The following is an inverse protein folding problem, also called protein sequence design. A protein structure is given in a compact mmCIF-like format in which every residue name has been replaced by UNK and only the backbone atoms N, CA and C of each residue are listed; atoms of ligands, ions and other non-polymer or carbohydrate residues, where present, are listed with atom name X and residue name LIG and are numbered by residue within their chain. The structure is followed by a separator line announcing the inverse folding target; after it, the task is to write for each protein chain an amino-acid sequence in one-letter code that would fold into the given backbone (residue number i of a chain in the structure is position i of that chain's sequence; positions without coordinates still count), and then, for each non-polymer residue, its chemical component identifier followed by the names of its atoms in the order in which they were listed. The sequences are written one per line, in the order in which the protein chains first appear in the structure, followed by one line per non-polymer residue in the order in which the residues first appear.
data_IF_977789366172
#
_entry.id   IF_977789366172
#
_cell.length_a   1.000
_cell.length_b   1.000
_cell.length_c   1.000
_cell.angle_alpha   90.00
_cell.angle_beta   90.00
_cell.angle_gamma   90.00
#
_symmetry.space_group_name_H-M   'P 1'
#
loop_
_entity.id
_entity.type
_entity.pdbx_description
1 polymer ?
#
# COMPACT_ATOMS: atom_id res chain seq x y z
N UNK A 1 -13.86 3.26 -15.60
CA UNK A 1 -14.29 4.35 -17.03
C UNK A 1 -12.67 4.71 -17.22
N UNK A 2 -12.33 5.62 -16.45
CA UNK A 2 -11.20 6.50 -16.80
C UNK A 2 -9.59 5.71 -16.74
N UNK A 3 -9.36 4.77 -15.68
CA UNK A 3 -8.51 3.82 -16.00
C UNK A 3 -8.46 2.59 -17.71
N UNK A 4 -10.02 2.25 -17.70
CA UNK A 4 -10.50 1.31 -19.09
C UNK A 4 -9.50 2.96 -20.28
N UNK A 5 -10.30 4.00 -20.28
CA UNK A 5 -10.07 4.64 -21.46
C UNK A 5 -8.49 4.97 -21.39
N UNK A 6 -7.85 5.65 -20.12
CA UNK A 6 -6.14 5.12 -20.80
C UNK A 6 -5.88 4.50 -21.03
N UNK A 7 -6.04 3.04 -20.68
CA UNK A 7 -5.45 1.68 -21.48
C UNK A 7 -5.89 1.58 -22.84
N UNK A 8 -7.24 1.68 -23.15
CA UNK A 8 -8.05 1.64 -24.34
C UNK A 8 -6.60 2.40 -25.45
N UNK A 9 -6.90 4.06 -25.48
CA UNK A 9 -5.58 4.62 -25.81
C UNK A 9 -3.98 4.05 -26.21
N UNK A 10 -3.32 4.01 -24.61
CA UNK A 10 -2.14 3.34 -24.51
C UNK A 10 -2.17 1.81 -26.10
N UNK A 11 -2.80 0.79 -25.97
CA UNK A 11 -2.81 -0.36 -26.57
C UNK A 11 -3.33 -0.19 -28.30
N UNK A 12 -3.61 1.49 -28.53
CA UNK A 12 -4.18 1.92 -29.84
C UNK A 12 -5.34 1.07 -30.06
N UNK A 13 -6.35 0.40 -28.91
CA UNK A 13 -7.26 -0.52 -29.51
C UNK A 13 -8.50 0.41 -30.53
N UNK A 14 -9.15 -0.91 -31.44
CA UNK A 14 -9.90 -0.17 -32.47
C UNK A 14 -11.14 -0.55 -32.31
N UNK A 15 -11.72 -1.27 -31.37
CA UNK A 15 -12.98 -1.75 -30.96
C UNK A 15 -13.71 -0.32 -29.75
N UNK A 16 -15.27 -0.58 -30.20
CA UNK A 16 -15.91 0.54 -29.33
C UNK A 16 -15.55 0.56 -27.93
N UNK A 17 -15.61 1.47 -26.95
CA UNK A 17 -15.34 1.50 -25.99
C UNK A 17 -16.28 2.03 -25.51
N UNK A 18 -17.52 2.13 -24.73
CA UNK A 18 -18.72 3.17 -24.04
C UNK A 18 -18.46 2.74 -22.63
N UNK A 19 -18.05 3.97 -22.23
CA UNK A 19 -18.13 4.31 -20.56
C UNK A 19 -19.24 4.72 -19.87
N UNK A 20 -19.61 3.81 -18.59
CA UNK A 20 -21.13 4.66 -18.58
C UNK A 20 -20.32 5.39 -17.11
N UNK A 21 -20.39 6.39 -17.04
CA UNK A 21 -20.02 7.45 -16.22
C UNK A 21 -21.04 7.37 -14.88
N UNK A 22 -20.33 7.76 -13.89
CA UNK A 22 -21.20 7.54 -12.79
C UNK A 22 -21.78 8.92 -12.24
N UNK A 23 -23.26 8.80 -12.06
CA UNK A 23 -23.78 10.47 -11.65
C UNK A 23 -22.92 11.46 -10.92
N UNK A 24 -22.24 12.63 -11.77
CA UNK A 24 -21.54 13.89 -11.00
C UNK A 24 -22.95 14.04 -10.39
N UNK A 25 -23.17 13.61 -9.12
CA UNK A 25 -24.11 14.73 -8.01
C UNK A 25 -22.74 15.30 -7.30
N UNK A 26 -23.06 16.10 -6.53
CA UNK A 26 -22.33 16.61 -5.45
C UNK A 26 -21.78 15.78 -4.47
N UNK A 27 -22.96 14.84 -4.13
CA UNK A 27 -22.92 13.34 -3.38
C UNK A 27 -21.68 12.64 -4.02
N UNK A 28 -20.85 13.08 -5.05
CA UNK A 28 -19.49 12.24 -5.03
C UNK A 28 -18.05 12.92 -4.74
N UNK A 29 -18.79 14.40 -4.06
CA UNK A 29 -17.70 14.69 -3.05
C UNK A 29 -18.17 14.27 -1.28
N UNK A 30 -18.93 13.80 -1.21
CA UNK A 30 -19.16 13.01 0.45
C UNK A 30 -18.77 12.04 0.27
N UNK A 31 -17.85 11.50 0.95
CA UNK A 31 -17.80 10.15 1.32
C UNK A 31 -19.05 9.20 1.84
N UNK A 32 -18.99 8.06 0.65
CA UNK A 32 -21.04 7.44 0.89
C UNK A 32 -20.52 6.33 2.18
N UNK A 33 -21.40 6.02 2.65
CA UNK A 33 -21.15 4.89 4.07
C UNK A 33 -21.10 4.22 3.33
N UNK A 34 -19.63 3.32 4.03
CA UNK A 34 -18.86 2.69 3.89
C UNK A 34 -19.98 0.90 4.53
N UNK A 35 -21.38 0.12 3.44
CA UNK A 35 -22.38 -0.72 3.20
C UNK A 35 -21.68 -1.95 3.22
N UNK A 36 -21.03 -2.16 2.22
CA UNK A 36 -20.36 -3.73 2.01
C UNK A 36 -19.27 -3.68 1.83
N UNK A 37 -18.07 -4.57 2.42
CA UNK A 37 -17.11 -4.61 2.37
C UNK A 37 -16.49 -4.81 0.77
N UNK A 38 -15.51 -4.93 0.48
CA UNK A 38 -15.51 -5.26 -0.90
C UNK A 38 -14.89 -6.55 -0.63
N UNK A 39 -14.48 -7.18 0.49
CA UNK A 39 -13.67 -8.81 0.31
C UNK A 39 -13.58 -8.90 1.78
N UNK A 40 -13.38 -9.91 2.47
CA UNK A 40 -12.82 -10.19 3.63
C UNK A 40 -12.13 -9.71 4.31
N UNK A 41 -11.05 -9.62 3.19
CA UNK A 41 -9.66 -9.04 3.86
C UNK A 41 -9.57 -7.49 3.95
N UNK A 42 -10.62 -7.12 3.12
CA UNK A 42 -10.89 -5.37 3.18
C UNK A 42 -11.62 -4.96 3.86
N UNK A 43 -12.14 -5.17 5.49
CA UNK A 43 -13.37 -5.24 5.65
C UNK A 43 -13.49 -3.09 6.18
N UNK A 44 -12.79 -2.57 6.23
CA UNK A 44 -12.94 -1.31 6.61
C UNK A 44 -12.05 -0.01 5.81
N UNK A 45 -12.58 1.24 5.57
CA UNK A 45 -11.68 2.27 4.76
C UNK A 45 -10.56 2.16 5.54
N UNK A 46 -10.01 1.95 6.59
CA UNK A 46 -8.44 2.04 7.38
C UNK A 46 -7.84 0.93 6.48
N UNK A 47 -8.27 -0.03 6.00
CA UNK A 47 -7.98 -1.45 5.45
C UNK A 47 -7.62 -0.84 4.03
N UNK A 48 -8.52 -0.18 3.20
CA UNK A 48 -7.96 0.06 2.07
C UNK A 48 -6.82 1.86 1.77
N UNK A 49 -6.63 2.32 2.68
CA UNK A 49 -5.91 3.47 2.99
C UNK A 49 -3.93 2.49 2.39
N UNK A 50 -3.94 1.25 3.92
CA UNK A 50 -3.04 0.69 4.12
C UNK A 50 -2.88 -0.40 2.59
N UNK A 51 -3.82 -0.64 2.08
CA UNK A 51 -3.61 -2.20 1.26
C UNK A 51 -3.29 -0.98 -0.31
N UNK A 52 -3.14 -0.05 -0.75
CA UNK A 52 -3.28 0.42 -2.20
C UNK A 52 -1.30 -0.05 -2.21
N UNK A 53 -0.70 0.50 -1.20
CA UNK A 53 0.84 -0.24 -1.00
C UNK A 53 1.13 -1.19 -0.64
N UNK A 54 0.81 -1.38 0.52
CA UNK A 54 0.35 -2.55 1.65
C UNK A 54 0.41 -3.89 0.92
N UNK A 55 -0.52 -4.18 -0.18
CA UNK A 55 0.18 -5.46 -1.35
C UNK A 55 1.20 -5.93 -1.44
N UNK A 56 1.86 -4.83 -1.24
CA UNK A 56 3.21 -5.40 -1.84
C UNK A 56 3.41 -6.57 -0.57
N UNK A 57 3.24 -6.69 0.60
CA UNK A 57 3.83 -7.35 1.66
C UNK A 57 3.03 -9.20 1.05
N UNK A 58 2.53 -9.13 -0.06
CA UNK A 58 1.95 -10.19 -0.03
C UNK A 58 2.92 -11.16 -0.90
N UNK A 59 3.64 -10.68 -1.26
CA UNK A 59 5.08 -10.73 -2.35
C UNK A 59 6.25 -11.23 -1.21
N UNK A 60 6.06 -11.30 -0.04
CA UNK A 60 7.25 -10.95 1.12
C UNK A 60 6.81 -12.32 1.86
N UNK A 61 7.95 -12.63 2.79
CA UNK A 61 7.37 -13.48 3.53
C UNK A 61 6.75 -13.39 5.15
N UNK A 62 6.52 -11.78 4.88
CA UNK A 62 6.12 -11.08 6.13
C UNK A 62 4.39 -11.48 5.86
N UNK A 63 3.82 -11.79 6.79
CA UNK A 63 2.18 -11.64 6.60
C UNK A 63 1.74 -10.17 6.63
N UNK A 64 0.73 -9.13 6.42
CA UNK A 64 0.15 -8.59 6.31
C UNK A 64 -1.30 -8.51 7.00
N UNK A 65 -0.84 -9.44 7.75
CA UNK A 65 -2.16 -9.91 9.10
C UNK A 65 -3.40 -10.23 8.21
N UNK A 66 -3.62 -10.68 6.96
CA UNK A 66 -4.74 -11.24 6.30
C UNK A 66 -4.53 -12.96 7.60
N UNK A 67 -6.14 -13.00 7.46
CA UNK A 67 -6.33 -13.79 8.62
C UNK A 67 -6.77 -13.33 10.20
N UNK A 68 -6.85 -12.18 10.19
CA UNK A 68 -7.06 -11.01 11.53
C UNK A 68 -7.88 -10.35 11.46
N UNK A 69 -8.30 -9.73 12.67
CA UNK A 69 -8.98 -8.81 13.02
C UNK A 69 -8.91 -7.61 11.87
N UNK A 70 -7.28 -7.41 11.89
CA UNK A 70 -6.73 -5.93 11.26
C UNK A 70 -5.91 -6.35 9.66
N UNK A 71 -6.16 -7.04 8.49
CA UNK A 71 -5.67 -7.66 7.17
C UNK A 71 -5.28 -5.86 7.45
N UNK A 72 -3.59 -6.21 6.91
CA UNK A 72 -3.09 -4.83 6.57
C UNK A 72 -2.86 -3.76 7.35
N UNK A 73 -3.42 -3.59 8.64
CA UNK A 73 -3.11 -2.83 9.38
C UNK A 73 -2.27 -3.87 10.81
N UNK A 74 -2.10 -5.30 10.54
CA UNK A 74 -1.04 -5.83 11.32
C UNK A 74 -0.11 -5.76 10.48
N UNK A 75 1.68 -5.79 10.43
CA UNK A 75 2.41 -6.59 9.66
C UNK A 75 3.44 -7.49 10.74
N UNK A 76 3.79 -8.90 10.31
CA UNK A 76 4.59 -9.21 10.84
C UNK A 76 4.99 -10.82 10.77
N UNK A 77 5.97 -11.66 11.28
CA UNK A 77 6.36 -12.94 11.15
C UNK A 77 6.45 -13.45 12.61
N UNK A 78 6.70 -14.90 12.02
CA UNK A 78 7.20 -16.21 13.54
C UNK A 78 8.78 -15.47 13.97
N UNK A 79 9.36 -14.88 13.33
CA UNK A 79 11.03 -14.58 12.79
C UNK A 79 11.19 -12.95 13.37
N UNK A 80 10.11 -12.66 13.50
CA UNK A 80 10.36 -11.17 14.24
C UNK A 80 10.30 -11.19 15.53
N UNK A 81 11.38 -10.41 16.46
CA UNK A 81 11.95 -10.51 17.52
C UNK A 81 11.13 -8.84 18.30
N UNK A 82 9.88 -8.61 18.39
CA UNK A 82 9.57 -7.81 19.22
C UNK A 82 9.86 -7.81 20.66
N UNK A 83 11.30 -7.06 20.83
CA UNK A 83 11.45 -6.84 22.09
C UNK A 83 10.96 -5.62 22.90
N UNK A 84 10.27 -5.38 24.20
CA UNK A 84 9.51 -4.34 24.35
C UNK A 84 10.94 -3.10 24.79
N UNK A 85 12.24 -3.39 24.40
CA UNK A 85 13.50 -3.04 24.65
C UNK A 85 13.97 -2.37 23.04
N UNK A 86 13.45 -2.76 22.15
CA UNK A 86 13.98 -2.13 20.79
C UNK A 86 13.15 -0.91 20.10
N UNK A 87 13.86 -0.49 19.76
CA UNK A 87 13.34 0.84 19.22
C UNK A 87 12.71 0.76 18.16
N UNK A 88 11.08 1.27 18.17
CA UNK A 88 10.44 1.00 17.17
C UNK A 88 10.87 1.64 15.91
N UNK A 89 10.57 1.36 14.66
CA UNK A 89 10.73 1.99 13.33
C UNK A 89 9.92 3.70 13.67
N UNK A 90 10.47 4.65 13.19
CA UNK A 90 9.88 5.82 12.89
C UNK A 90 9.45 5.79 11.84
N UNK A 91 8.08 6.35 11.28
CA UNK A 91 7.74 6.52 9.54
C UNK A 91 6.68 7.52 9.81
N UNK A 92 6.95 8.58 8.86
CA UNK A 92 6.17 9.76 9.28
C UNK A 92 4.73 9.32 8.45
N UNK A 93 3.82 10.70 9.75
CA UNK A 93 2.28 10.26 9.68
C UNK A 93 1.79 8.82 10.27
N UNK A 94 2.47 7.91 10.81
CA UNK A 94 2.19 6.86 11.75
C UNK A 94 3.29 6.49 12.63
N UNK A 95 1.98 5.78 13.33
CA UNK A 95 1.96 5.07 15.44
C UNK A 95 2.30 3.88 14.27
N UNK A 96 3.14 2.84 14.72
CA UNK A 96 3.86 0.99 15.37
C UNK A 96 3.92 1.09 16.93
N UNK A 97 2.84 0.35 16.64
CA UNK A 97 2.95 -0.17 18.08
C UNK A 97 3.01 -1.99 18.11
N UNK A 98 3.87 -2.35 18.65
CA UNK A 98 4.18 -3.61 18.91
C UNK A 98 3.46 -4.35 18.93
N UNK A 99 3.07 -5.60 18.83
CA UNK A 99 2.07 -6.19 18.87
C UNK A 99 2.40 -7.77 18.45
N UNK A 100 1.72 -8.84 18.98
CA UNK A 100 1.38 -10.17 18.22
C UNK A 100 0.21 -10.63 18.19
N UNK A 101 0.33 -11.24 17.25
CA UNK A 101 -1.22 -12.25 16.66
C UNK A 101 -1.09 -13.33 15.63
N UNK A 102 -2.08 -14.01 15.77
CA UNK A 102 -2.23 -15.71 15.62
C UNK A 102 -2.99 -15.29 14.39
N UNK A 103 -2.32 -15.15 12.95
CA UNK A 103 -3.44 -16.03 11.77
C UNK A 103 -4.30 -16.89 11.48
N UNK A 104 -5.84 -16.93 11.52
CA UNK A 104 -6.61 -17.72 11.12
C UNK A 104 -6.37 -18.31 10.02
N UNK A 105 -6.14 -17.64 9.12
CA UNK A 105 -6.02 -18.49 7.37
C UNK A 105 -4.68 -17.52 6.95
N UNK A 106 -4.41 -17.95 5.59
CA UNK A 106 -3.56 -17.62 4.67
C UNK A 106 -1.88 -17.41 5.68
N UNK A 107 -1.23 -17.02 5.33
CA UNK A 107 0.54 -16.88 5.83
C UNK A 107 0.64 -17.10 6.75
N UNK A 108 1.10 -17.75 7.63
CA UNK A 108 1.31 -18.27 8.97
C UNK A 108 0.58 -18.29 9.34
N UNK A 109 -0.90 -19.70 8.93
CA UNK A 109 -1.93 -19.98 9.89
C UNK A 109 -1.69 -20.33 11.08
N UNK A 110 -2.35 -20.50 12.37
CA UNK A 110 -2.18 -20.69 13.31
C UNK A 110 -0.61 -20.75 14.17
N UNK A 111 0.45 -20.04 13.60
CA UNK A 111 1.30 -19.69 13.85
C UNK A 111 1.75 -18.35 14.61
N UNK A 112 1.95 -18.12 16.09
CA UNK A 112 1.98 -16.87 16.80
C UNK A 112 2.93 -16.12 15.87
N UNK A 113 2.76 -14.63 15.41
CA UNK A 113 3.27 -13.75 14.55
C UNK A 113 4.41 -12.68 16.17
N UNK A 114 5.18 -11.89 15.85
CA UNK A 114 5.23 -10.68 16.13
C UNK A 114 5.71 -9.95 15.09
N UNK A 115 5.18 -8.49 15.39
CA UNK A 115 5.17 -7.11 14.61
C UNK A 115 4.76 -5.89 14.89
N UNK A 116 4.19 -5.45 14.39
CA UNK A 116 3.56 -3.71 14.41
C UNK A 116 1.83 -3.84 13.90
N UNK A 117 1.46 -3.06 14.66
CA UNK A 117 0.15 -2.93 14.47
C UNK A 117 0.71 -1.45 13.57
N UNK A 118 -0.06 -0.97 12.60
CA UNK A 118 -0.01 0.53 12.23
C UNK A 118 -1.19 1.22 12.17
N UNK A 119 -1.13 2.02 12.95
CA UNK A 119 -2.10 3.02 13.37
C UNK A 119 -1.50 4.40 12.36
N UNK A 120 -2.61 5.44 11.76
CA UNK A 120 -2.43 6.92 11.44
C UNK A 120 -2.46 7.51 12.33
N UNK A 121 -1.64 8.55 12.00
CA UNK A 121 -1.41 10.14 12.61
C UNK A 121 -2.80 11.17 12.46
N UNK A 122 -3.60 11.10 13.28
CA UNK A 122 -5.13 11.94 12.86
C UNK A 122 -4.44 13.13 12.00
N UNK A 123 -4.67 13.68 11.52
CA UNK A 123 -4.37 15.06 10.39
C UNK A 123 -3.44 14.53 9.76
N UNK A 124 -2.56 14.22 9.42
CA UNK A 124 -1.36 13.84 8.69
C UNK A 124 -2.04 12.89 7.63
N UNK A 125 -0.66 13.54 6.10
CA UNK A 125 -0.93 12.62 5.26
C UNK A 125 -0.67 11.62 5.23
N UNK A 126 -1.43 10.32 4.85
CA UNK A 126 -0.46 9.19 4.53
C UNK A 126 -0.20 8.72 3.42
N UNK A 127 0.27 8.33 2.81
CA UNK A 127 1.19 7.49 2.09
C UNK A 127 1.66 6.05 2.10
N UNK A 128 0.61 5.28 1.42
CA UNK A 128 1.00 3.39 1.87
C UNK A 128 1.94 3.55 1.43
N UNK A 129 2.57 3.79 -0.22
CA UNK A 129 3.67 3.18 -0.78
C UNK A 129 4.92 3.46 0.26
N UNK A 130 4.99 5.05 0.32
CA UNK A 130 6.40 5.10 0.91
C UNK A 130 6.17 4.14 2.53
N UNK A 131 5.66 4.31 2.99
CA UNK A 131 5.66 3.89 4.40
C UNK A 131 5.44 2.42 4.01
N UNK A 132 5.02 1.61 3.23
CA UNK A 132 5.58 0.16 3.14
C UNK A 132 6.82 -0.56 2.93
N UNK A 133 7.63 0.99 1.54
CA UNK A 133 9.11 0.86 1.36
C UNK A 133 9.62 0.80 2.68
N UNK A 134 9.77 1.90 3.24
CA UNK A 134 10.32 2.29 4.72
C UNK A 134 10.08 1.10 5.79
N UNK A 135 9.36 0.70 5.44
CA UNK A 135 8.83 -0.58 6.73
C UNK A 135 9.55 -2.29 6.18
N UNK A 136 9.56 -1.91 4.47
CA UNK A 136 10.62 -3.09 4.35
C UNK A 136 11.74 -3.00 4.02
N UNK A 137 12.57 -1.89 3.98
CA UNK A 137 13.70 -1.49 4.45
C UNK A 137 14.52 -1.60 5.81
N UNK A 138 13.55 -1.65 6.31
CA UNK A 138 13.57 -1.80 8.17
C UNK A 138 13.55 -3.15 8.08
N UNK A 139 13.01 -3.89 7.64
CA UNK A 139 12.65 -5.66 8.21
C UNK A 139 13.71 -6.09 7.36
N UNK A 140 14.38 -5.42 6.81
CA UNK A 140 15.64 -5.93 5.01
C UNK A 140 16.93 -6.19 6.33
N UNK A 141 17.23 -4.73 6.61
CA UNK A 141 18.16 -4.17 7.81
C UNK A 141 18.22 -5.27 9.02
N UNK A 142 17.13 -5.94 9.59
CA UNK A 142 17.03 -5.81 10.96
C UNK A 142 16.75 -7.59 10.95
N UNK A 143 16.07 -8.05 9.93
CA UNK A 143 15.92 -9.44 10.05
C UNK A 143 16.36 -10.28 9.02
N UNK A 144 17.30 -10.79 9.45
CA UNK A 144 18.06 -11.83 8.07
C UNK A 144 17.45 -13.37 7.38
N UNK A 145 16.38 -13.23 8.35
CA UNK A 145 14.90 -14.00 7.66
C UNK A 145 14.18 -13.71 6.56
N UNK A 146 14.36 -12.06 6.66
CA UNK A 146 13.19 -10.81 5.73
C UNK A 146 13.78 -11.59 4.30
N UNK A 147 12.99 -11.93 3.38
CA UNK A 147 13.44 -11.60 1.97
C UNK A 147 11.64 -11.45 1.23
N UNK A 148 11.89 -11.53 0.23
CA UNK A 148 11.34 -10.45 -1.24
C UNK A 148 10.75 -12.72 -1.79
N UNK A 149 9.65 -12.44 -1.99
CA UNK A 149 9.12 -13.80 -3.05
C UNK A 149 8.92 -13.27 -3.89
N UNK A 150 8.91 -14.49 -4.88
CA UNK A 150 8.64 -14.52 -6.21
C UNK A 150 7.68 -13.63 -6.72
N UNK A 151 7.72 -12.91 -7.70
CA UNK A 151 6.66 -11.77 -8.76
C UNK A 151 6.81 -10.69 -7.65
N UNK A 152 7.72 -10.15 -6.54
CA UNK A 152 7.51 -8.86 -5.82
C UNK A 152 8.33 -8.24 -6.84
N UNK A 153 8.75 -8.37 -7.57
CA UNK A 153 9.54 -7.49 -8.76
C UNK A 153 8.66 -7.15 -9.68
N UNK A 154 7.99 -8.38 -10.43
CA UNK A 154 7.33 -7.67 -11.45
C UNK A 154 6.18 -6.81 -11.09
N UNK A 155 5.71 -7.05 -9.78
CA UNK A 155 4.66 -6.16 -8.61
C UNK A 155 5.16 -4.81 -8.64
N UNK A 156 6.11 -4.47 -7.96
CA UNK A 156 6.56 -3.01 -7.88
C UNK A 156 6.65 -2.70 -8.98
N UNK A 157 7.65 -2.82 -10.12
CA UNK A 157 8.10 -2.84 -11.08
C UNK A 157 8.67 -1.59 -11.29
N UNK A 158 9.39 -1.35 -10.58
CA UNK A 158 10.04 0.04 -10.35
C UNK A 158 11.66 -0.57 -9.60
N UNK A 159 12.66 -0.35 -10.44
CA UNK A 159 14.19 -0.82 -10.14
C UNK A 159 14.83 -0.27 -9.18
N UNK A 160 14.04 1.64 -8.85
CA UNK A 160 15.04 2.47 -8.27
C UNK A 160 14.41 1.96 -6.65
N UNK A 161 13.07 1.69 -6.34
CA UNK A 161 12.29 1.32 -5.42
C UNK A 161 12.56 -0.05 -4.93
N UNK A 162 13.03 -1.01 -5.47
CA UNK A 162 13.55 -2.39 -5.32
C UNK A 162 15.09 -2.11 -4.78
N UNK A 163 15.73 -1.17 -5.60
CA UNK A 163 17.19 -0.54 -4.90
C UNK A 163 17.19 0.07 -3.69
N UNK A 164 16.26 0.48 -3.46
CA UNK A 164 16.01 1.17 -2.09
C UNK A 164 15.68 0.18 -1.08
N UNK A 165 14.55 -0.71 -1.15
CA UNK A 165 14.61 -1.90 -0.18
C UNK A 165 15.96 -2.57 0.05
N UNK A 166 16.84 -2.58 -1.34
CA UNK A 166 18.01 -3.31 -1.23
C UNK A 166 19.24 -2.57 -0.78
N UNK A 167 19.12 -1.64 -0.03
CA UNK A 167 20.30 -0.52 0.54
C UNK A 167 21.24 -0.13 -0.16
N UNK A 168 20.82 0.11 -1.81
CA UNK A 168 21.76 0.72 -2.74
C UNK A 168 21.21 1.74 -3.18
N UNK A 169 20.29 2.45 -2.72
CA UNK A 169 19.36 3.83 -2.58
C UNK A 169 19.21 4.62 -1.69
N UNK A 170 19.62 5.99 -1.28
CA UNK A 170 19.15 6.87 -0.04
C UNK A 170 17.49 6.93 -0.23
N UNK A 171 17.18 7.44 1.38
CA UNK A 171 15.66 7.40 1.23
C UNK A 171 15.18 8.56 0.42
N UNK A 172 16.64 9.82 0.74
CA UNK A 172 16.11 11.16 0.18
C UNK A 172 16.29 10.99 -1.58
N UNK A 173 16.92 10.12 -2.17
CA UNK A 173 16.29 9.50 -3.80
C UNK A 173 15.60 8.84 -3.97
N UNK A 174 15.16 8.39 -3.38
CA UNK A 174 13.70 7.32 -3.56
C UNK A 174 12.47 7.94 -3.27
N UNK A 175 12.57 9.20 -2.39
CA UNK A 175 11.31 9.62 -2.27
C UNK A 175 11.69 10.83 -2.97
N UNK A 176 12.29 11.89 -3.99
CA UNK A 176 12.44 12.24 -5.25
C UNK A 176 11.81 11.83 -6.48
N UNK A 177 12.56 10.36 -6.40
CA UNK A 177 11.90 9.69 -7.44
C UNK A 177 10.37 9.25 -7.39
N UNK A 178 10.21 8.67 -6.59
CA UNK A 178 8.62 8.47 -6.71
C UNK A 178 7.80 9.97 -6.70
N UNK A 179 7.89 11.08 -6.31
CA UNK A 179 7.06 12.44 -6.69
C UNK A 179 7.34 12.59 -7.71
N UNK A 180 8.47 12.21 -8.81
CA UNK A 180 8.71 12.91 -9.60
C UNK A 180 8.03 11.77 -10.98
N UNK A 181 7.57 10.18 -10.56
CA UNK A 181 6.76 9.64 -10.86
C UNK A 181 5.23 9.81 -10.83
N UNK A 182 4.70 10.12 -9.73
CA UNK A 182 3.63 10.58 -9.24
C UNK A 182 3.15 11.50 -10.27
N UNK A 183 3.82 12.36 -10.29
CA UNK A 183 3.77 13.66 -11.28
C UNK A 183 3.85 13.42 -12.73
N UNK A 184 4.39 12.59 -12.88
CA UNK A 184 4.03 12.38 -14.42
C UNK A 184 2.95 11.32 -14.57
N UNK A 185 2.66 10.36 -13.76
CA UNK A 185 1.31 9.78 -14.14
C UNK A 185 0.36 11.05 -14.05
N UNK A 186 0.15 11.91 -12.86
CA UNK A 186 -1.32 12.88 -12.76
C UNK A 186 -1.00 13.78 -13.71
N UNK A 187 -0.04 14.20 -14.69
CA UNK A 187 -0.40 14.44 -15.83
C UNK A 187 -0.75 13.51 -17.04
N UNK A 188 -0.78 12.47 -17.08
CA UNK A 188 -0.94 11.62 -17.68
C UNK A 188 -2.48 11.29 -17.85
N UNK A 189 -3.11 10.84 -16.78
CA UNK A 189 -3.67 10.42 -16.22
C UNK A 189 -4.98 11.38 -16.35
N UNK A 190 -4.55 12.52 -15.99
CA UNK A 190 -5.63 14.15 -16.44
C UNK A 190 -6.20 14.08 -17.76
N UNK A 191 -5.59 13.72 -18.85
CA UNK A 191 -5.77 13.26 -20.21
C UNK A 191 -6.72 12.36 -20.18
N UNK A 192 -7.63 11.81 -19.38
CA UNK A 192 -8.21 10.80 -19.40
C UNK A 192 -9.46 10.53 -18.55
N UNK A 193 -9.30 11.56 -17.16
CA UNK A 193 -9.74 12.23 -16.64
C UNK A 193 -11.51 12.18 -16.61
N UNK A 194 -12.16 11.45 -16.32
CA UNK A 194 -14.11 11.93 -16.78
C UNK A 194 -15.00 12.85 -15.56
N UNK A 195 -14.18 13.06 -14.66
CA UNK A 195 -14.54 13.73 -12.84
C UNK A 195 -13.75 14.77 -12.91
N UNK A 196 -13.64 15.85 -12.64
CA UNK A 196 -13.15 17.07 -11.91
C UNK A 196 -12.53 16.74 -10.76
N UNK A 197 -13.08 16.20 -9.98
CA UNK A 197 -12.42 15.73 -8.64
C UNK A 197 -11.95 14.46 -8.75
N UNK A 198 -10.19 14.78 -9.28
CA UNK A 198 -9.34 13.80 -8.70
C UNK A 198 -8.74 14.23 -7.57
N UNK A 199 -8.70 13.72 -6.55
CA UNK A 199 -8.57 13.27 -4.88
C UNK A 199 -7.42 13.64 -4.61
N UNK A 200 -6.54 14.06 -6.11
CA UNK A 200 -5.00 13.98 -5.40
C UNK A 200 -4.47 15.84 -5.51
N UNK A 201 -4.97 16.19 -4.84
CA UNK A 201 -4.21 17.79 -4.49
C UNK A 201 -3.44 17.44 -3.59
N UNK A 202 -1.59 16.91 -4.36
CA UNK A 202 -0.72 16.91 -3.42
C UNK A 202 -0.76 18.68 -3.07
N UNK A 203 -0.67 19.47 -1.94
CA UNK A 203 -0.18 20.88 -1.67
C UNK A 203 1.15 20.41 -1.35
#
# INVERSE_FOLDING_TARGET
GELANLYYHEIGAKFALHVISALATDSNKQLMPWTIAPASDIPGLFTCDMYSGGGLWNNTNVTPGIGTARPYEYIGAPFVKTAAAEPVPVVEGVLLRPCSFTPSCGKYAGKKCFGYQIMLEPGVEYHSLIHTLQLMRYFKERYAEFRLEDGFEDKLSDPVLLSYINGEVSWDDAKEHIKVEEQKWIRKAKKFALYDDLPYRMK
#
